data_IF_346518934610
#
_entry.id   IF_346518934610
#
_cell.length_a   1.000
_cell.length_b   1.000
_cell.length_c   1.000
_cell.angle_alpha   90.00
_cell.angle_beta   90.00
_cell.angle_gamma   90.00
#
_symmetry.space_group_name_H-M   'P 1'
#
loop_
_entity.id
_entity.type
_entity.pdbx_description
1 polymer ?
#
# COMPACT_ATOMS: atom_id res chain seq x y z
N UNK A 1 -3.83 24.48 5.60
CA UNK A 1 -3.02 22.49 6.04
C UNK A 1 -3.48 21.87 4.09
N UNK A 2 -2.07 21.78 4.00
CA UNK A 2 -2.12 20.98 2.63
C UNK A 2 -3.02 19.55 2.77
N UNK A 3 -3.58 19.40 1.62
CA UNK A 3 -3.46 17.51 1.64
C UNK A 3 -2.79 16.69 2.10
N UNK A 4 -1.85 16.33 1.46
CA UNK A 4 -1.00 15.72 1.28
C UNK A 4 -0.47 15.75 2.98
N UNK A 5 -0.08 16.53 3.55
CA UNK A 5 -0.01 15.98 5.25
C UNK A 5 -1.12 16.10 5.99
N UNK A 6 -2.41 15.86 5.57
CA UNK A 6 -3.37 15.65 6.26
C UNK A 6 -3.42 13.77 6.44
N UNK A 7 -3.48 13.57 5.18
CA UNK A 7 -3.31 12.02 4.44
C UNK A 7 -2.19 11.44 5.54
N UNK A 8 -0.98 12.15 5.41
CA UNK A 8 0.58 11.51 6.02
C UNK A 8 0.34 11.29 7.54
N UNK A 9 -0.57 12.43 8.21
CA UNK A 9 -0.56 12.33 9.65
C UNK A 9 -1.61 10.99 10.22
N UNK A 10 -2.92 10.75 9.33
CA UNK A 10 -3.70 9.99 9.75
C UNK A 10 -3.39 8.55 9.29
N UNK A 11 -2.30 8.01 7.92
CA UNK A 11 -2.12 6.92 7.93
C UNK A 11 -0.93 6.53 9.16
N UNK A 12 0.25 7.57 9.51
CA UNK A 12 1.02 7.53 10.07
C UNK A 12 0.20 7.00 11.47
N UNK A 13 -0.56 7.81 11.75
CA UNK A 13 -1.45 7.52 13.54
C UNK A 13 -2.16 5.77 13.42
N UNK A 14 -2.59 5.38 12.03
CA UNK A 14 -3.17 4.14 11.88
C UNK A 14 -2.20 3.34 12.12
N UNK A 15 -0.48 3.62 11.25
CA UNK A 15 0.40 2.70 11.72
C UNK A 15 0.95 2.61 13.13
N UNK A 16 0.53 3.45 13.39
CA UNK A 16 1.09 3.97 14.99
C UNK A 16 2.77 4.40 15.07
N UNK A 17 2.73 5.03 14.29
CA UNK A 17 4.10 5.65 13.68
C UNK A 17 3.72 7.53 14.60
N UNK A 18 4.60 8.22 15.54
CA UNK A 18 4.30 9.20 15.77
C UNK A 18 5.22 10.72 14.88
N UNK A 19 4.89 11.93 14.59
CA UNK A 19 5.25 12.68 14.00
C UNK A 19 6.76 13.09 13.62
N UNK A 20 7.44 13.04 14.88
CA UNK A 20 8.71 12.79 15.17
C UNK A 20 9.32 11.23 13.51
N UNK A 21 8.83 10.30 13.66
CA UNK A 21 9.36 9.23 13.00
C UNK A 21 8.92 9.27 11.40
N UNK A 22 8.21 10.23 11.19
CA UNK A 22 7.43 10.45 10.05
C UNK A 22 8.11 11.80 8.84
N UNK A 23 8.80 11.99 10.07
CA UNK A 23 9.45 13.66 8.97
C UNK A 23 9.92 13.87 8.01
N UNK A 24 10.68 12.52 7.61
CA UNK A 24 11.17 12.12 5.87
C UNK A 24 10.54 11.21 5.57
N UNK A 25 9.33 11.55 5.69
CA UNK A 25 8.38 10.59 4.82
C UNK A 25 7.34 11.37 3.80
N UNK A 26 7.49 10.97 2.42
CA UNK A 26 7.00 11.60 1.37
C UNK A 26 5.67 10.83 1.38
N UNK A 27 4.67 11.71 1.16
CA UNK A 27 3.57 11.14 0.64
C UNK A 27 2.79 11.54 -0.81
N UNK A 28 2.68 10.59 -1.59
CA UNK A 28 2.39 11.10 -3.11
C UNK A 28 1.12 10.97 -3.31
N UNK A 29 -0.11 10.82 -3.41
CA UNK A 29 -1.74 10.66 -3.73
C UNK A 29 -1.71 10.77 -5.01
N UNK A 30 -2.50 9.65 -5.34
CA UNK A 30 -3.00 9.54 -7.00
C UNK A 30 -4.40 9.34 -6.86
N UNK A 31 -5.35 10.52 -6.67
CA UNK A 31 -6.30 10.56 -7.16
C UNK A 31 -7.65 9.95 -8.15
N UNK A 32 -6.65 9.66 -9.13
CA UNK A 32 -7.05 8.67 -10.60
C UNK A 32 -7.53 7.26 -9.99
N UNK A 33 -6.66 6.77 -8.97
CA UNK A 33 -6.65 5.11 -8.87
C UNK A 33 -7.10 5.39 -7.27
N UNK A 34 -7.52 6.60 -6.50
CA UNK A 34 -7.68 6.23 -5.70
C UNK A 34 -6.96 5.89 -4.42
N UNK A 35 -5.55 6.20 -4.69
CA UNK A 35 -4.80 5.69 -3.77
C UNK A 35 -3.77 6.65 -3.26
N UNK A 36 -2.25 6.54 -2.35
CA UNK A 36 -1.69 7.40 -2.30
C UNK A 36 -0.20 6.30 -1.59
N UNK A 37 0.90 6.92 -1.94
CA UNK A 37 2.22 5.79 -1.75
C UNK A 37 2.67 7.08 -0.92
N UNK A 38 3.63 6.29 0.15
CA UNK A 38 4.23 6.56 1.22
C UNK A 38 5.34 6.37 0.80
N UNK A 39 6.65 6.58 0.60
CA UNK A 39 8.32 6.77 0.33
C UNK A 39 8.74 7.35 1.91
N UNK A 40 9.37 6.31 2.51
CA UNK A 40 10.70 6.37 3.52
C UNK A 40 11.73 6.07 3.27
N UNK A 41 12.63 6.73 4.30
CA UNK A 41 14.08 6.37 4.15
C UNK A 41 14.08 5.77 5.81
N UNK A 42 13.05 5.44 6.88
CA UNK A 42 13.49 4.43 7.55
C UNK A 42 12.72 3.30 7.64
N UNK A 43 13.76 1.87 7.72
CA UNK A 43 13.23 1.10 7.44
C UNK A 43 12.47 0.23 8.07
N UNK A 44 11.98 0.64 9.45
CA UNK A 44 11.04 0.67 10.72
C UNK A 44 9.87 0.92 9.97
N UNK A 45 9.50 2.09 9.07
CA UNK A 45 8.29 2.62 9.00
C UNK A 45 7.52 1.75 7.65
N UNK A 46 7.99 0.86 6.80
CA UNK A 46 7.64 0.64 5.82
C UNK A 46 6.36 -0.57 5.88
N UNK A 47 7.20 -1.87 7.01
CA UNK A 47 6.48 -2.33 7.32
C UNK A 47 5.07 -2.10 8.26
N UNK A 48 5.46 -0.92 9.11
CA UNK A 48 4.26 -0.36 9.67
C UNK A 48 3.50 0.30 8.91
N UNK A 49 3.57 1.07 7.74
CA UNK A 49 2.44 1.22 6.80
C UNK A 49 1.32 0.00 6.04
N UNK A 50 2.48 -1.18 5.82
CA UNK A 50 2.12 -2.23 5.13
C UNK A 50 1.27 -2.93 6.08
N UNK A 51 0.97 -2.68 7.15
CA UNK A 51 0.00 -3.64 7.88
C UNK A 51 -1.21 -2.78 8.04
N UNK A 52 -1.47 -1.46 7.91
CA UNK A 52 -2.41 -0.24 8.28
C UNK A 52 -3.68 -0.93 7.08
N UNK A 53 -4.98 -1.06 7.86
CA UNK A 53 -6.46 -2.18 7.01
C UNK A 53 -7.19 -0.76 6.89
N UNK A 54 -7.16 0.10 7.82
CA UNK A 54 -7.78 1.06 8.21
C UNK A 54 -7.40 2.50 8.54
N UNK A 55 -7.71 3.49 7.73
CA UNK A 55 -7.65 4.88 8.22
C UNK A 55 -8.47 5.74 8.53
N UNK A 56 -9.10 7.17 9.58
CA UNK A 56 -9.78 7.39 10.30
C UNK A 56 -9.42 9.24 9.50
N UNK A 57 -10.38 9.51 9.12
CA UNK A 57 -10.43 10.83 7.85
C UNK A 57 -11.93 11.53 8.89
N UNK A 58 -11.27 12.41 9.90
CA UNK A 58 -12.76 12.94 10.79
C UNK A 58 -13.25 12.58 11.65
N UNK A 59 -14.45 12.09 11.11
CA UNK A 59 -15.17 10.48 12.22
C UNK A 59 -15.55 9.78 11.24
N UNK A 60 -15.06 9.17 10.25
CA UNK A 60 -15.25 8.62 9.55
C UNK A 60 -14.37 7.42 9.46
N UNK A 61 -14.42 6.38 9.44
CA UNK A 61 -13.42 5.21 9.15
C UNK A 61 -13.66 4.75 7.41
N UNK A 62 -12.32 4.59 7.33
CA UNK A 62 -12.34 3.30 5.80
C UNK A 62 -11.14 2.76 5.53
N UNK A 63 -11.73 1.74 5.15
CA UNK A 63 -10.98 0.28 5.19
C UNK A 63 -10.01 0.86 4.18
N UNK A 64 -8.76 0.15 4.00
CA UNK A 64 -7.99 0.52 3.21
C UNK A 64 -7.13 -1.13 3.25
N UNK A 65 -6.46 -0.99 1.66
CA UNK A 65 -5.49 -2.22 1.47
C UNK A 65 -3.97 -1.58 1.03
N UNK A 66 -3.35 -1.77 2.07
CA UNK A 66 -1.90 -1.51 2.47
C UNK A 66 -1.26 -2.62 1.69
N UNK A 67 0.10 -2.37 0.82
CA UNK A 67 1.04 -3.38 0.60
C UNK A 67 2.33 -2.74 0.26
N UNK A 68 3.03 -3.23 0.26
CA UNK A 68 4.93 -3.07 -0.27
C UNK A 68 4.88 -2.50 -1.79
N UNK A 69 4.92 -1.75 -2.29
CA UNK A 69 5.83 -1.16 -3.19
C UNK A 69 6.37 -2.74 -3.77
N UNK A 70 6.81 -3.04 -4.97
CA UNK A 70 7.29 -4.13 -5.17
C UNK A 70 8.71 -3.78 -5.75
N UNK A 71 10.05 -4.11 -4.93
CA UNK A 71 11.15 -3.53 -5.36
C UNK A 71 11.19 -3.27 -6.78
N UNK A 72 12.62 -2.42 -7.28
CA UNK A 72 12.59 -1.99 -8.76
C UNK A 72 13.19 -3.74 -9.38
N UNK A 73 12.69 -3.62 -10.94
CA UNK A 73 12.88 -4.63 -11.60
C UNK A 73 11.55 -5.71 -11.26
N UNK A 74 10.61 -5.28 -10.38
CA UNK A 74 9.11 -6.49 -10.04
C UNK A 74 8.37 -5.83 -11.26
N UNK A 75 7.00 -6.55 -11.63
CA UNK A 75 6.01 -5.93 -12.27
C UNK A 75 4.67 -6.49 -11.28
N UNK A 76 3.97 -5.90 -11.17
CA UNK A 76 2.40 -6.26 -10.40
C UNK A 76 1.66 -6.10 -11.72
N UNK A 77 0.64 -7.45 -11.69
CA UNK A 77 -0.11 -8.11 -12.58
C UNK A 77 -1.28 -7.94 -11.60
N UNK A 78 -2.72 -7.46 -12.30
CA UNK A 78 -4.42 -7.36 -11.59
C UNK A 78 -4.70 -8.54 -12.61
N UNK A 79 -5.31 -10.21 -11.73
CA UNK A 79 -5.77 -11.26 -12.36
C UNK A 79 -7.71 -10.96 -12.00
N UNK A 80 -8.57 -10.78 -13.05
CA UNK A 80 -9.93 -10.38 -12.68
C UNK A 80 -10.66 -11.19 -13.61
N UNK A 81 -11.95 -11.44 -12.57
CA UNK A 81 -12.49 -13.23 -12.93
C UNK A 81 -12.25 -14.39 -13.04
N UNK A 82 -11.21 -14.66 -11.89
CA UNK A 82 -10.65 -15.69 -11.42
C UNK A 82 -12.03 -16.46 -10.58
N UNK A 83 -12.04 -17.95 -10.94
CA UNK A 83 -12.92 -18.62 -9.95
C UNK A 83 -12.25 -19.11 -8.83
N UNK A 84 -13.40 -19.13 -7.91
CA UNK A 84 -12.76 -19.20 -6.66
C UNK A 84 -13.12 -20.94 -6.39
N UNK A 85 -13.17 -21.71 -7.37
CA UNK A 85 -13.04 -22.95 -7.12
C UNK A 85 -11.46 -23.42 -8.09
N UNK A 86 -11.02 -22.18 -8.40
CA UNK A 86 -9.53 -22.23 -8.68
C UNK A 86 -8.82 -22.77 -6.91
N UNK A 87 -7.95 -23.61 -7.06
CA UNK A 87 -6.47 -23.68 -6.15
C UNK A 87 -5.31 -23.15 -6.55
N UNK A 88 -4.65 -23.18 -5.48
CA UNK A 88 -3.61 -22.35 -5.67
C UNK A 88 -2.33 -22.70 -7.02
N UNK A 89 -2.34 -24.09 -7.08
CA UNK A 89 -1.36 -25.00 -7.91
C UNK A 89 -1.89 -24.40 -9.53
N UNK A 90 -3.27 -24.16 -9.84
CA UNK A 90 -4.13 -24.32 -10.88
C UNK A 90 -4.01 -22.74 -11.22
N UNK A 91 -4.37 -21.72 -10.44
CA UNK A 91 -3.74 -20.23 -10.34
C UNK A 91 -2.46 -20.08 -10.99
N UNK A 92 -1.29 -20.79 -10.43
CA UNK A 92 0.14 -20.11 -10.64
C UNK A 92 0.34 -20.96 -12.15
N UNK A 93 -0.25 -22.14 -12.18
CA UNK A 93 -0.17 -22.57 -13.78
C UNK A 93 -0.60 -21.70 -14.54
N UNK A 94 -1.61 -21.21 -14.73
CA UNK A 94 -2.26 -19.70 -15.39
C UNK A 94 -1.38 -18.36 -15.90
N UNK A 95 -0.25 -18.39 -15.05
CA UNK A 95 0.75 -16.97 -15.27
C UNK A 95 1.52 -17.51 -16.42
N UNK A 96 1.63 -16.82 -17.33
CA UNK A 96 1.68 -17.15 -18.73
C UNK A 96 3.34 -16.80 -18.66
N UNK A 97 3.65 -15.90 -18.00
CA UNK A 97 5.34 -15.49 -18.15
C UNK A 97 6.26 -16.29 -17.53
N UNK A 98 7.72 -16.41 -18.43
CA UNK A 98 8.79 -17.21 -17.53
C UNK A 98 8.94 -15.91 -16.41
N UNK A 99 9.87 -16.64 -15.21
CA UNK A 99 10.26 -15.80 -14.37
C UNK A 99 11.30 -14.91 -14.74
N UNK A 100 11.30 -13.76 -15.06
CA UNK A 100 12.29 -13.20 -15.22
C UNK A 100 13.56 -12.91 -14.46
N UNK A 101 14.35 -13.81 -14.88
CA UNK A 101 15.53 -14.88 -13.81
C UNK A 101 16.41 -13.20 -13.79
#
# INVERSE_FOLDING_TARGET
MNIKNVIQIKVAHAAQLSPAEIADDNVCPNPTQNIFIVSTLAEKNTPAYSRVEATTVGKVSHDVSSYLAAPDHTCKGVLRGVDLDFNHEQLSSMIVQPKNL
#
